data_IF_035391996172
#
_entry.id   IF_035391996172
#
_cell.length_a   1.000
_cell.length_b   1.000
_cell.length_c   1.000
_cell.angle_alpha   90.00
_cell.angle_beta   90.00
_cell.angle_gamma   90.00
#
_symmetry.space_group_name_H-M   'P 1'
#
loop_
_entity.id
_entity.type
_entity.pdbx_description
1 polymer ?
#
# COMPACT_ATOMS: atom_id res chain seq x y z
N UNK A 1 0.81 17.17 -3.70
CA UNK A 1 1.02 15.36 -3.64
C UNK A 1 -0.59 14.97 -3.92
N UNK A 2 -0.36 13.90 -4.53
CA UNK A 2 -1.86 13.01 -5.24
C UNK A 2 -1.58 11.80 -3.96
N UNK A 3 -2.44 11.86 -2.56
CA UNK A 3 -2.63 10.55 -2.01
C UNK A 3 -3.10 9.58 -2.24
N UNK A 4 -4.05 9.56 -3.17
CA UNK A 4 -4.52 8.44 -3.79
C UNK A 4 -3.43 7.20 -4.40
N UNK A 5 -2.71 7.49 -5.25
CA UNK A 5 -1.57 7.15 -5.99
C UNK A 5 -0.26 6.90 -4.85
N UNK A 6 -0.41 7.63 -4.29
CA UNK A 6 0.82 7.15 -3.20
C UNK A 6 0.09 5.55 -2.00
N UNK A 7 -1.34 6.06 -2.12
CA UNK A 7 -2.11 4.88 -1.56
C UNK A 7 -1.51 3.47 -2.42
N UNK A 8 -2.32 3.67 -3.75
CA UNK A 8 -1.74 2.36 -4.31
C UNK A 8 -0.78 1.96 -4.65
N UNK A 9 0.44 3.07 -4.24
CA UNK A 9 1.87 2.57 -4.03
C UNK A 9 2.46 1.91 -2.91
N UNK A 10 1.89 2.20 -1.97
CA UNK A 10 2.15 1.78 -0.65
C UNK A 10 1.86 0.39 -0.57
N UNK A 11 0.21 0.03 -0.96
CA UNK A 11 0.06 -1.51 -1.05
C UNK A 11 0.61 -2.13 -2.05
N UNK A 12 1.57 -1.62 -3.41
CA UNK A 12 2.25 -2.72 -4.23
C UNK A 12 3.72 -2.36 -4.22
N UNK A 13 4.27 -1.23 -3.71
CA UNK A 13 5.69 -1.00 -4.05
C UNK A 13 6.50 -1.21 -2.76
N UNK A 14 5.79 -0.46 -1.94
CA UNK A 14 6.22 -0.11 -0.92
C UNK A 14 5.48 0.25 0.67
N UNK A 15 5.45 -0.88 1.23
CA UNK A 15 4.51 -1.72 2.40
C UNK A 15 4.96 -0.40 3.29
N UNK A 16 3.38 -0.24 3.67
CA UNK A 16 3.32 0.79 5.17
C UNK A 16 4.45 1.05 6.16
N UNK A 17 4.91 -0.13 6.73
CA UNK A 17 5.80 -0.16 7.58
C UNK A 17 7.53 0.06 6.91
N UNK A 18 7.60 -0.07 5.85
CA UNK A 18 8.38 0.47 5.31
C UNK A 18 9.11 1.93 5.33
N UNK A 19 7.75 2.25 4.62
CA UNK A 19 7.27 3.83 4.73
C UNK A 19 7.69 4.44 6.22
N UNK A 20 6.94 3.96 7.13
CA UNK A 20 7.21 4.61 8.48
C UNK A 20 8.12 4.41 9.20
N UNK A 21 9.03 2.55 8.93
CA UNK A 21 10.42 2.69 9.23
C UNK A 21 11.69 3.68 9.06
N UNK A 22 11.50 3.54 7.51
CA UNK A 22 12.98 4.74 7.12
C UNK A 22 12.39 6.21 6.58
N UNK A 23 11.09 6.23 7.11
CA UNK A 23 10.65 7.62 6.55
C UNK A 23 10.24 8.25 5.39
N UNK A 24 10.16 7.22 4.35
CA UNK A 24 9.87 7.62 2.89
C UNK A 24 8.75 7.18 2.81
N UNK A 25 8.27 7.22 1.45
CA UNK A 25 7.21 7.75 0.59
C UNK A 25 7.16 7.19 -0.75
N UNK A 26 6.09 6.51 -1.36
CA UNK A 26 6.60 6.22 -2.87
C UNK A 26 5.20 7.53 -3.29
N UNK A 27 5.93 8.47 -4.38
CA UNK A 27 5.19 9.21 -4.69
C UNK A 27 4.61 9.48 -6.20
N UNK A 28 5.00 8.84 -7.12
CA UNK A 28 4.74 8.22 -8.31
C UNK A 28 5.66 7.40 -8.86
N UNK A 29 4.92 6.87 -9.83
CA UNK A 29 5.63 6.34 -10.77
C UNK A 29 5.80 6.69 -12.49
N UNK A 30 6.92 7.24 -12.85
CA UNK A 30 6.56 7.93 -13.99
C UNK A 30 7.68 7.88 -15.15
N UNK A 31 7.35 7.11 -16.73
CA UNK A 31 8.59 7.03 -17.28
C UNK A 31 9.46 5.91 -16.60
N UNK A 32 9.28 4.80 -15.57
CA UNK A 32 9.54 3.65 -15.46
C UNK A 32 11.00 4.00 -14.16
N UNK A 33 9.91 5.73 -13.86
CA UNK A 33 10.92 6.36 -12.81
C UNK A 33 10.17 6.03 -11.26
N UNK A 34 10.50 5.89 -9.96
CA UNK A 34 10.02 5.43 -8.96
C UNK A 34 10.53 6.86 -8.48
N UNK A 35 9.63 7.68 -8.15
CA UNK A 35 9.54 9.12 -7.60
C UNK A 35 9.99 8.84 -5.81
N UNK A 36 10.82 9.06 -5.06
CA UNK A 36 10.64 8.30 -3.72
C UNK A 36 10.90 9.89 -2.82
N UNK A 37 9.63 9.56 -2.08
CA UNK A 37 10.14 11.21 -0.94
C UNK A 37 10.21 10.58 0.19
N UNK A 38 11.40 11.26 0.82
CA UNK A 38 12.58 10.93 1.81
C UNK A 38 12.22 12.28 2.82
N UNK A 39 12.39 12.08 4.30
CA UNK A 39 12.66 12.74 4.95
C UNK A 39 13.90 13.69 5.39
N UNK A 40 14.63 12.80 4.98
CA UNK A 40 16.10 12.20 5.10
C UNK A 40 16.44 11.95 3.74
N UNK A 41 17.57 12.76 2.72
CA UNK A 41 17.99 12.64 1.35
C UNK A 41 19.47 11.63 1.76
N UNK A 42 19.96 12.22 2.99
CA UNK A 42 21.28 11.19 3.38
C UNK A 42 20.74 9.72 3.65
N UNK A 43 19.78 9.43 4.16
CA UNK A 43 19.73 7.74 4.50
C UNK A 43 20.01 7.01 3.51
N UNK A 44 21.16 6.40 3.23
CA UNK A 44 21.68 5.68 2.76
C UNK A 44 20.71 4.32 2.82
N UNK A 45 20.24 3.69 4.00
CA UNK A 45 19.74 2.21 4.25
C UNK A 45 18.13 2.74 3.84
N UNK A 46 17.76 3.94 4.02
CA UNK A 46 16.14 3.82 3.13
C UNK A 46 16.56 3.78 1.62
N UNK A 47 17.57 4.59 1.30
CA UNK A 47 17.48 4.42 -0.24
C UNK A 47 17.63 3.04 -0.90
N UNK A 48 18.81 2.19 -0.61
CA UNK A 48 19.23 0.72 -0.45
C UNK A 48 17.82 -0.05 -0.19
N UNK A 49 17.07 -0.03 0.20
CA UNK A 49 15.94 -0.67 0.85
C UNK A 49 14.97 -0.48 0.03
N UNK A 50 14.82 0.50 -0.44
CA UNK A 50 13.62 0.81 -1.81
C UNK A 50 13.86 0.62 -2.84
N UNK A 51 15.31 0.76 -3.21
CA UNK A 51 16.20 0.29 -4.64
C UNK A 51 15.94 -1.54 -4.79
N UNK A 52 16.27 -2.42 -3.59
CA UNK A 52 15.92 -3.62 -3.20
C UNK A 52 14.60 -3.91 -3.87
N UNK A 53 13.74 -3.08 -3.09
CA UNK A 53 12.01 -3.57 -3.51
C UNK A 53 11.42 -2.86 -4.59
N UNK A 54 12.22 -2.33 -5.37
CA UNK A 54 11.92 -2.00 -7.18
C UNK A 54 12.77 -3.06 -8.08
N UNK A 55 13.84 -3.12 -7.60
CA UNK A 55 15.07 -3.64 -8.32
C UNK A 55 14.47 -4.62 -9.09
N UNK A 56 13.60 -5.72 -9.04
CA UNK A 56 12.70 -6.62 -10.17
C UNK A 56 12.04 -5.60 -11.22
N UNK A 57 11.43 -4.44 -11.30
CA UNK A 57 10.66 -4.01 -12.26
C UNK A 57 11.49 -3.11 -13.40
N UNK A 58 13.21 -2.69 -13.12
CA UNK A 58 13.96 -1.62 -13.70
C UNK A 58 13.40 -0.67 -13.89
N UNK A 59 12.70 -0.04 -12.37
CA UNK A 59 12.89 1.22 -12.87
C UNK A 59 13.83 1.81 -11.51
N UNK A 60 14.01 2.99 -12.54
CA UNK A 60 15.20 4.33 -11.93
C UNK A 60 14.73 4.69 -10.53
N UNK A 61 15.55 4.80 -9.22
CA UNK A 61 14.99 5.34 -8.07
C UNK A 61 15.26 6.94 -8.25
N UNK A 62 14.51 8.12 -7.89
CA UNK A 62 14.64 9.69 -8.16
C UNK A 62 14.48 9.98 -6.48
N UNK A 63 15.15 9.96 -6.10
CA UNK A 63 14.86 10.26 -4.35
C UNK A 63 14.59 11.92 -4.51
N UNK A 64 13.54 12.59 -3.23
CA UNK A 64 13.20 13.36 -3.75
C UNK A 64 12.72 14.44 -2.14
N UNK A 65 13.62 15.15 -1.56
CA UNK A 65 13.10 15.56 -0.06
C UNK A 65 11.75 15.77 0.11
N UNK A 66 11.22 15.57 0.56
CA UNK A 66 10.05 16.11 1.43
C UNK A 66 9.81 16.12 3.27
N UNK A 67 8.77 16.92 3.72
CA UNK A 67 8.70 17.55 4.62
C UNK A 67 8.04 16.10 5.81
N UNK A 68 9.15 16.02 7.28
CA UNK A 68 8.47 15.56 8.24
C UNK A 68 7.25 15.09 8.35
N UNK A 69 6.42 16.56 7.90
CA UNK A 69 4.79 16.90 8.40
C UNK A 69 4.19 15.66 6.77
N UNK A 70 4.91 16.49 5.92
CA UNK A 70 4.06 15.78 4.98
C UNK A 70 3.66 14.53 4.83
N UNK A 71 4.91 13.81 5.22
CA UNK A 71 5.38 12.75 5.52
C UNK A 71 4.09 12.20 6.44
N UNK A 72 4.57 12.29 8.14
CA UNK A 72 3.44 12.45 8.94
C UNK A 72 1.75 12.32 8.55
N UNK A 73 1.50 13.46 7.73
CA UNK A 73 -0.29 13.53 7.28
C UNK A 73 -0.50 12.88 6.10
N UNK A 74 0.72 11.86 5.50
CA UNK A 74 0.05 11.01 4.20
C UNK A 74 0.26 9.62 5.08
N UNK A 75 0.96 9.19 6.08
CA UNK A 75 0.60 8.42 6.70
C UNK A 75 -0.56 7.85 7.50
N UNK A 76 -0.82 8.76 8.26
CA UNK A 76 -2.47 9.35 8.93
C UNK A 76 -3.51 9.14 7.92
N UNK A 77 -3.29 10.11 6.48
CA UNK A 77 -4.53 9.96 5.69
C UNK A 77 -4.72 8.53 5.27
N UNK A 78 -3.44 7.47 5.04
CA UNK A 78 -3.64 6.50 4.81
C UNK A 78 -4.00 5.39 5.51
N UNK A 79 -3.65 5.26 7.11
CA UNK A 79 -4.19 4.44 7.58
C UNK A 79 -5.93 5.12 7.86
N UNK A 80 -6.83 6.04 8.01
CA UNK A 80 -8.20 6.27 7.99
C UNK A 80 -8.53 6.01 6.61
N UNK A 81 -7.84 5.96 5.54
CA UNK A 81 -8.33 5.20 4.19
C UNK A 81 -8.13 3.99 4.24
N UNK A 82 -7.69 3.17 5.06
CA UNK A 82 -7.18 1.39 5.31
C UNK A 82 -8.84 1.09 5.58
N UNK A 83 -9.16 1.73 6.71
CA UNK A 83 -10.40 1.25 7.86
C UNK A 83 -11.65 1.72 6.85
N UNK A 84 -11.39 2.55 5.81
CA UNK A 84 -12.70 2.71 5.01
C UNK A 84 -12.75 1.70 3.42
N UNK A 85 -11.95 1.59 3.45
CA UNK A 85 -11.51 0.94 2.08
C UNK A 85 -10.48 -0.51 2.41
N UNK A 86 -11.20 -1.57 3.29
CA UNK A 86 -10.70 -2.81 3.64
C UNK A 86 -9.96 -3.72 2.93
N UNK A 87 -8.98 -4.32 3.01
CA UNK A 87 -7.75 -4.79 2.11
C UNK A 87 -8.54 -5.96 1.52
N UNK A 88 -9.59 -6.60 1.03
CA UNK A 88 -10.14 -7.53 1.30
C UNK A 88 -9.69 -8.34 -0.57
N UNK A 89 -9.74 -7.56 -1.45
CA UNK A 89 -9.39 -8.01 -2.77
C UNK A 89 -8.70 -7.61 -3.60
N UNK A 90 -7.54 -7.35 -3.38
CA UNK A 90 -6.25 -7.08 -4.30
C UNK A 90 -4.93 -8.06 -4.42
N UNK A 91 -4.80 -9.68 -3.85
CA UNK A 91 -4.51 -10.51 -4.16
C UNK A 91 -5.23 -11.79 -4.34
N UNK A 92 -6.32 -11.45 -5.74
CA UNK A 92 -6.89 -12.75 -6.02
C UNK A 92 -7.11 -12.16 -7.68
N UNK A 93 -5.84 -12.96 -8.61
CA UNK A 93 -6.52 -13.24 -9.87
C UNK A 93 -6.62 -14.73 -9.69
N UNK A 94 -7.82 -15.38 -9.14
CA UNK A 94 -8.22 -16.44 -10.45
C UNK A 94 -9.38 -16.56 -10.78
N UNK A 95 -9.31 -16.25 -11.99
CA UNK A 95 -10.77 -15.98 -12.53
C UNK A 95 -11.76 -17.74 -12.61
N UNK A 96 -13.07 -17.36 -12.41
CA UNK A 96 -14.32 -18.11 -12.35
C UNK A 96 -14.74 -19.26 -11.76
N UNK A 97 -16.43 -19.84 -11.79
CA UNK A 97 -16.92 -19.08 -11.25
C UNK A 97 -18.13 -20.70 -10.45
N UNK A 98 -18.76 -20.66 -9.36
CA UNK A 98 -19.82 -21.60 -9.06
C UNK A 98 -19.74 -22.64 -7.85
N UNK A 99 -20.37 -23.01 -6.91
CA UNK A 99 -20.52 -23.84 -5.58
C UNK A 99 -19.65 -23.18 -4.50
N UNK A 100 -20.44 -23.34 -3.19
CA UNK A 100 -21.06 -23.74 -2.52
C UNK A 100 -22.01 -23.53 -1.31
N UNK A 101 -22.86 -23.27 -1.14
CA UNK A 101 -23.70 -23.06 -0.01
C UNK A 101 -23.28 -23.93 1.88
N UNK A 102 -24.08 -22.58 2.13
CA UNK A 102 -24.46 -23.44 3.59
C UNK A 102 -25.51 -22.56 4.26
N UNK A 103 -26.86 -22.83 3.74
CA UNK A 103 -27.47 -22.32 4.61
C UNK A 103 -27.74 -23.14 5.83
N UNK A 104 -27.85 -22.16 6.92
CA UNK A 104 -27.74 -22.17 8.28
C UNK A 104 -29.17 -22.59 8.41
N UNK A 105 -29.82 -24.09 8.88
CA UNK A 105 -31.05 -24.82 8.70
C UNK A 105 -31.63 -24.13 10.36
N UNK A 106 -32.34 -23.08 10.77
CA UNK A 106 -32.77 -22.39 11.75
C UNK A 106 -34.21 -23.46 12.06
N UNK A 107 -33.97 -24.38 12.94
CA UNK A 107 -34.63 -25.47 13.36
C UNK A 107 -35.83 -24.62 14.62
N UNK A 108 -36.69 -24.71 14.19
CA UNK A 108 -37.92 -24.57 14.48
C UNK A 108 -39.26 -26.04 15.19
N UNK A 109 -39.27 -26.23 16.22
CA UNK A 109 -40.65 -27.34 17.08
C UNK A 109 -40.83 -27.01 17.76
N UNK A 110 -41.95 -26.57 18.32
CA UNK A 110 -43.49 -27.06 17.92
C UNK A 110 -44.33 -26.26 18.04
N UNK A 111 -45.21 -25.95 17.83
CA UNK A 111 -46.59 -25.55 18.43
C UNK A 111 -47.90 -26.29 17.73
N UNK A 112 -48.18 -27.37 18.12
CA UNK A 112 -49.64 -27.85 17.97
C UNK A 112 -49.56 -28.92 20.07
#
# INVERSE_FOLDING_TARGET
MNTDQVFQLVDRVLPFEACLFHQILPLSIEEGKLHLGMVMLDDVAALEYARRMIGYQNYSLVPQSISSEAHHKTLTAYLNYNQTHPKTERFTKAPNPKSQVLTLKNRSPLQC
#
